data_IF_329026936226
#
_entry.id   IF_329026936226
#
_cell.length_a   1.000
_cell.length_b   1.000
_cell.length_c   1.000
_cell.angle_alpha   90.00
_cell.angle_beta   90.00
_cell.angle_gamma   90.00
#
_symmetry.space_group_name_H-M   'P 1'
#
loop_
_entity.id
_entity.type
_entity.pdbx_description
1 polymer ?
#
# COMPACT_ATOMS: atom_id res chain seq x y z
N UNK A 1 -21.16 -9.46 6.92
CA UNK A 1 -20.94 -9.16 7.16
C UNK A 1 -21.23 -9.93 8.84
N UNK A 2 -22.38 -8.93 9.21
CA UNK A 2 -23.46 -9.60 10.34
C UNK A 2 -23.58 -10.72 10.89
N UNK A 3 -23.70 -11.65 9.68
CA UNK A 3 -23.90 -12.99 9.90
C UNK A 3 -22.59 -14.04 9.96
N UNK A 4 -21.38 -13.59 10.09
CA UNK A 4 -20.33 -14.20 9.77
C UNK A 4 -19.69 -13.38 10.57
N UNK A 5 -19.78 -12.80 11.66
CA UNK A 5 -18.79 -11.55 12.38
C UNK A 5 -18.02 -11.10 11.99
N UNK A 6 -17.75 -10.59 10.57
CA UNK A 6 -17.47 -9.80 9.90
C UNK A 6 -16.95 -8.58 10.19
N UNK A 7 -15.67 -8.09 10.76
CA UNK A 7 -15.53 -6.65 11.39
C UNK A 7 -14.61 -5.98 9.98
N UNK A 8 -13.79 -6.64 9.11
CA UNK A 8 -13.24 -5.65 8.09
C UNK A 8 -13.63 -6.12 6.50
N UNK A 9 -14.34 -5.22 6.17
CA UNK A 9 -14.46 -5.59 4.52
C UNK A 9 -13.51 -4.74 3.63
N UNK A 10 -13.01 -5.44 2.93
CA UNK A 10 -11.64 -5.21 1.89
C UNK A 10 -12.55 -5.10 0.58
N UNK A 11 -12.77 -4.22 -0.08
CA UNK A 11 -12.93 -3.87 -1.25
C UNK A 11 -12.19 -3.37 -2.35
N UNK A 12 -11.41 -4.29 -3.41
CA UNK A 12 -10.28 -3.93 -4.26
C UNK A 12 -10.80 -3.25 -5.91
N UNK A 13 -11.87 -2.79 -5.82
CA UNK A 13 -12.35 -2.61 -7.01
C UNK A 13 -13.33 -0.52 -6.99
N UNK A 14 -13.85 0.26 -7.72
CA UNK A 14 -14.15 1.19 -8.25
C UNK A 14 -14.86 1.73 -9.17
N UNK A 15 -15.87 2.39 -9.38
CA UNK A 15 -16.20 3.02 -10.44
C UNK A 15 -15.69 3.68 -11.41
N UNK A 16 -16.03 4.09 -12.60
CA UNK A 16 -15.23 4.67 -13.50
C UNK A 16 -15.38 5.69 -14.27
N UNK A 17 -16.32 6.30 -13.28
CA UNK A 17 -17.25 7.77 -13.28
C UNK A 17 -17.45 7.83 -12.13
N UNK A 18 -17.59 9.24 -11.54
CA UNK A 18 -17.92 9.71 -9.89
C UNK A 18 -19.52 8.90 -10.02
N UNK A 19 -19.94 8.70 -8.97
CA UNK A 19 -21.10 8.23 -8.34
C UNK A 19 -21.11 8.85 -7.31
N UNK A 20 -22.08 9.86 -6.65
CA UNK A 20 -22.20 10.10 -6.20
C UNK A 20 -23.55 9.50 -4.63
N UNK A 21 -24.14 8.23 -5.70
CA UNK A 21 -25.10 7.33 -5.12
C UNK A 21 -24.15 6.32 -3.98
N UNK A 22 -23.29 5.85 -4.73
CA UNK A 22 -22.85 5.23 -4.50
C UNK A 22 -21.63 5.63 -3.25
N UNK A 23 -21.16 6.00 -3.70
CA UNK A 23 -20.71 7.25 -2.76
C UNK A 23 -21.30 7.75 -1.77
N UNK A 24 -22.59 7.83 -0.80
CA UNK A 24 -23.44 7.93 0.07
C UNK A 24 -23.50 6.92 0.60
N UNK A 25 -24.16 6.04 -0.51
CA UNK A 25 -24.64 4.55 0.25
C UNK A 25 -23.49 4.25 0.75
N UNK A 26 -21.86 3.41 1.02
CA UNK A 26 -20.98 3.32 1.32
C UNK A 26 -20.53 3.87 2.53
N UNK A 27 -20.78 5.34 2.55
CA UNK A 27 -20.70 6.27 3.52
C UNK A 27 -21.88 6.55 4.42
N UNK A 28 -22.64 5.94 4.28
CA UNK A 28 -23.75 5.61 5.26
C UNK A 28 -23.62 4.35 5.73
N UNK A 29 -23.35 3.45 5.47
CA UNK A 29 -23.30 2.35 5.53
C UNK A 29 -22.60 1.74 6.41
N UNK A 30 -20.83 2.79 6.44
CA UNK A 30 -19.59 2.50 7.23
C UNK A 30 -20.36 3.55 8.40
N UNK A 31 -20.91 4.43 8.42
CA UNK A 31 -21.66 5.68 9.73
C UNK A 31 -22.27 4.27 10.40
N UNK A 32 -23.12 3.74 10.03
CA UNK A 32 -24.10 3.16 10.62
C UNK A 32 -23.63 1.93 11.22
N UNK A 33 -22.64 1.38 10.78
CA UNK A 33 -21.47 0.31 11.32
C UNK A 33 -20.52 0.54 12.13
N UNK A 34 -20.06 1.28 13.07
CA UNK A 34 -18.87 2.03 13.32
C UNK A 34 -17.71 0.58 14.07
N UNK A 35 -18.17 -0.26 14.22
CA UNK A 35 -17.88 -1.38 14.69
C UNK A 35 -17.34 -2.06 13.75
N UNK A 36 -17.48 -1.50 12.51
CA UNK A 36 -16.60 -2.36 11.08
C UNK A 36 -15.92 -1.10 10.35
N UNK A 37 -14.80 -1.98 9.80
CA UNK A 37 -13.51 -1.41 9.23
C UNK A 37 -13.99 -1.49 7.94
N UNK A 38 -13.91 -0.13 6.70
CA UNK A 38 -14.50 -0.84 5.09
C UNK A 38 -12.82 0.10 4.50
N UNK A 39 -12.69 -0.98 3.52
CA UNK A 39 -11.38 -0.66 2.88
C UNK A 39 -11.32 -0.22 1.64
N UNK A 40 -11.14 0.47 0.75
CA UNK A 40 -10.91 0.44 -1.02
C UNK A 40 -9.99 0.96 -1.47
N UNK A 41 -9.96 0.44 -2.63
CA UNK A 41 -8.57 0.93 -3.53
C UNK A 41 -8.41 2.21 -3.79
N UNK A 42 -7.81 2.91 -3.84
CA UNK A 42 -8.16 4.65 -4.45
C UNK A 42 -8.27 4.50 -5.96
N UNK A 43 -7.67 3.54 -6.46
CA UNK A 43 -8.12 3.57 -8.19
C UNK A 43 -6.41 3.30 -9.20
N UNK A 44 -6.50 3.20 -9.88
CA UNK A 44 -5.64 3.52 -10.89
C UNK A 44 -5.07 4.14 -11.95
N UNK A 45 -5.43 5.42 -11.67
CA UNK A 45 -5.68 6.61 -12.62
C UNK A 45 -4.64 7.99 -12.67
N UNK A 46 -3.59 7.62 -11.58
CA UNK A 46 -2.31 8.52 -11.05
C UNK A 46 -1.58 8.73 -12.29
N UNK A 47 -1.24 8.31 -13.84
CA UNK A 47 -0.59 8.54 -14.90
C UNK A 47 -1.42 9.61 -15.42
N UNK A 48 -2.88 9.00 -15.29
CA UNK A 48 -3.97 10.12 -15.98
C UNK A 48 -3.80 11.34 -16.38
N UNK A 49 -4.35 12.11 -14.56
CA UNK A 49 -4.43 12.99 -13.91
C UNK A 49 -3.70 12.97 -12.80
N UNK A 50 -2.69 14.70 -12.67
CA UNK A 50 -2.02 15.07 -11.57
C UNK A 50 -2.64 15.15 -9.72
N UNK A 51 -3.85 15.05 -10.02
CA UNK A 51 -4.70 15.42 -8.75
C UNK A 51 -6.05 14.59 -9.08
N UNK A 52 -6.91 14.72 -8.25
CA UNK A 52 -8.86 14.15 -8.54
C UNK A 52 -9.30 12.45 -8.86
N UNK A 53 -7.90 12.57 -8.82
CA UNK A 53 -8.24 10.63 -9.68
C UNK A 53 -8.62 9.43 -8.97
N UNK A 54 -8.58 9.61 -7.47
CA UNK A 54 -9.54 8.71 -6.72
C UNK A 54 -11.11 8.47 -6.75
N UNK A 55 -11.07 7.23 -7.04
CA UNK A 55 -12.73 6.79 -7.74
C UNK A 55 -13.42 6.36 -6.63
N UNK A 56 -15.00 6.44 -6.56
CA UNK A 56 -15.77 5.77 -5.60
C UNK A 56 -16.07 4.53 -5.67
N UNK A 57 -16.19 4.61 -4.46
CA UNK A 57 -16.71 5.09 -3.25
C UNK A 57 -15.15 5.18 -2.24
N UNK A 58 -14.26 4.76 -3.01
CA UNK A 58 -12.97 4.78 -2.11
C UNK A 58 -12.74 6.65 -2.13
N UNK A 59 -13.22 7.68 -2.63
CA UNK A 59 -13.57 9.27 -1.80
C UNK A 59 -14.16 9.16 -0.89
N UNK A 60 -14.97 8.13 -0.26
CA UNK A 60 -16.31 8.90 0.87
C UNK A 60 -14.78 8.54 2.30
N UNK A 61 -15.49 9.87 3.05
CA UNK A 61 -15.04 10.43 4.53
C UNK A 61 -15.01 9.04 5.32
N UNK A 62 -15.87 8.38 5.35
CA UNK A 62 -16.35 7.31 6.39
C UNK A 62 -15.35 5.82 6.08
N UNK A 63 -14.78 5.45 4.51
CA UNK A 63 -14.04 4.47 4.30
C UNK A 63 -12.72 4.57 4.46
N UNK A 64 -12.15 3.95 4.88
CA UNK A 64 -10.33 4.06 4.74
C UNK A 64 -10.08 3.40 3.01
N UNK A 65 -9.34 4.32 2.62
CA UNK A 65 -8.95 4.51 0.99
C UNK A 65 -6.87 3.99 1.25
N UNK A 66 -7.07 3.51 0.33
CA UNK A 66 -5.62 2.21 0.13
C UNK A 66 -4.97 2.82 -1.02
N UNK A 67 -3.96 3.71 -1.39
CA UNK A 67 -3.00 3.89 -2.39
C UNK A 67 -2.08 2.98 -2.77
N UNK A 68 -1.18 2.71 -3.66
CA UNK A 68 -0.20 1.48 -3.69
C UNK A 68 1.67 2.15 -3.82
N UNK A 69 2.02 1.37 -3.24
CA UNK A 69 3.40 1.10 -3.02
C UNK A 69 4.15 0.86 -4.38
N UNK A 70 5.09 1.18 -5.27
CA UNK A 70 5.82 0.81 -5.80
C UNK A 70 6.43 -0.82 -5.35
N UNK A 71 7.45 -1.12 -6.50
CA UNK A 71 7.57 -2.48 -6.18
C UNK A 71 8.86 -2.68 -5.15
N UNK A 72 8.93 -3.58 -3.84
CA UNK A 72 9.70 -3.49 -3.15
C UNK A 72 10.92 -3.86 -2.79
N UNK A 73 11.05 -4.50 -4.21
CA UNK A 73 12.39 -5.44 -4.67
C UNK A 73 13.13 -4.54 -5.32
N UNK A 74 14.54 -5.11 -4.98
CA UNK A 74 15.94 -4.18 -5.07
C UNK A 74 15.97 -3.99 -6.79
N UNK A 75 15.33 -5.01 -7.47
CA UNK A 75 14.95 -4.28 -9.40
C UNK A 75 14.29 -4.63 -9.68
N UNK A 76 13.15 -4.17 -10.21
CA UNK A 76 11.89 -4.68 -11.46
C UNK A 76 12.79 -5.91 -12.13
N UNK A 77 12.15 -7.17 -12.50
CA UNK A 77 12.39 -8.04 -13.47
C UNK A 77 14.19 -8.79 -13.23
N UNK A 78 14.51 -9.05 -12.21
CA UNK A 78 15.71 -9.80 -11.97
C UNK A 78 15.03 -11.35 -11.60
N UNK A 79 16.08 -12.40 -12.22
CA UNK A 79 15.58 -13.53 -11.67
C UNK A 79 16.83 -14.20 -12.10
N UNK A 80 17.08 -15.73 -11.15
CA UNK A 80 18.48 -16.29 -10.87
C UNK A 80 18.38 -17.58 -11.73
N UNK A 81 19.40 -17.59 -12.37
CA UNK A 81 19.44 -19.14 -13.53
C UNK A 81 20.33 -19.75 -12.56
N UNK A 82 20.14 -21.00 -12.25
CA UNK A 82 21.58 -22.14 -11.73
C UNK A 82 21.30 -23.06 -12.54
N UNK A 83 22.49 -23.34 -12.90
CA UNK A 83 23.02 -24.90 -13.28
C UNK A 83 24.05 -24.88 -13.31
N UNK A 84 24.98 -26.35 -13.70
CA UNK A 84 26.12 -26.64 -14.23
C UNK A 84 27.11 -26.02 -12.76
N UNK A 85 26.77 -25.65 -11.99
CA UNK A 85 27.99 -24.74 -10.97
C UNK A 85 28.23 -23.44 -11.33
N UNK A 86 26.55 -22.97 -12.14
CA UNK A 86 26.68 -21.43 -12.03
C UNK A 86 25.51 -20.78 -11.76
N UNK A 87 25.72 -19.57 -11.79
CA UNK A 87 24.68 -18.77 -10.94
C UNK A 87 24.84 -17.57 -11.52
N UNK A 88 23.61 -17.25 -12.50
CA UNK A 88 23.64 -16.01 -14.06
C UNK A 88 22.70 -15.31 -13.65
N UNK A 89 22.62 -14.25 -13.26
CA UNK A 89 21.28 -12.68 -13.34
C UNK A 89 20.71 -12.94 -14.72
N UNK A 90 19.30 -12.47 -14.81
CA UNK A 90 18.50 -12.40 -15.86
C UNK A 90 17.99 -11.41 -15.41
N UNK A 91 17.56 -10.70 -17.05
CA UNK A 91 16.66 -9.63 -16.57
C UNK A 91 15.63 -9.88 -17.82
N UNK A 92 14.21 -9.78 -16.77
CA UNK A 92 12.83 -9.98 -17.61
C UNK A 92 12.31 -8.96 -18.90
N UNK A 93 12.28 -9.58 -20.18
CA UNK A 93 11.68 -8.96 -20.98
C UNK A 93 9.91 -9.11 -21.49
N UNK A 94 9.46 -10.43 -21.27
CA UNK A 94 8.26 -10.96 -20.84
C UNK A 94 8.12 -11.79 -19.81
N UNK A 95 7.27 -11.48 -18.64
CA UNK A 95 7.73 -12.00 -17.35
C UNK A 95 6.95 -13.26 -17.12
N UNK A 96 7.51 -14.24 -16.37
CA UNK A 96 6.87 -15.35 -15.85
C UNK A 96 5.79 -15.46 -15.12
N UNK A 97 4.65 -15.96 -15.31
CA UNK A 97 3.55 -16.57 -14.38
C UNK A 97 4.16 -18.14 -13.47
N UNK A 98 4.18 -17.66 -12.17
CA UNK A 98 5.06 -18.58 -11.46
C UNK A 98 3.92 -20.01 -10.78
N UNK A 99 4.83 -20.93 -11.06
CA UNK A 99 4.37 -22.35 -10.30
C UNK A 99 4.83 -22.25 -9.09
N UNK A 100 4.10 -23.23 -8.74
CA UNK A 100 4.07 -23.24 -6.53
C UNK A 100 6.07 -23.86 -6.00
N UNK A 101 6.43 -23.89 -6.51
CA UNK A 101 8.09 -24.09 -6.39
C UNK A 101 9.34 -22.74 -6.43
N UNK A 102 8.47 -22.12 -7.41
CA UNK A 102 9.51 -20.60 -7.67
C UNK A 102 10.89 -21.62 -8.04
N UNK A 103 10.92 -22.92 -8.87
CA UNK A 103 11.82 -23.78 -9.48
C UNK A 103 10.79 -24.01 -10.76
N UNK A 104 11.39 -23.46 -12.07
CA UNK A 104 10.72 -24.09 -12.78
C UNK A 104 11.89 -24.84 -13.56
N UNK A 105 11.75 -26.08 -13.56
CA UNK A 105 12.36 -27.11 -14.50
C UNK A 105 11.85 -26.91 -16.07
N UNK A 106 12.07 -25.96 -16.85
CA UNK A 106 11.98 -25.10 -17.83
C UNK A 106 13.15 -26.02 -19.11
N UNK A 107 12.86 -26.38 -19.91
CA UNK A 107 12.84 -26.68 -21.31
C UNK A 107 13.40 -24.83 -22.07
N UNK A 108 14.66 -24.57 -21.45
CA UNK A 108 15.23 -23.14 -21.80
C UNK A 108 16.07 -23.53 -22.73
N UNK A 109 15.67 -22.37 -23.91
CA UNK A 109 16.70 -21.88 -25.41
C UNK A 109 17.09 -20.89 -24.82
N UNK A 110 18.68 -20.94 -24.96
CA UNK A 110 19.75 -20.05 -24.82
C UNK A 110 19.66 -19.47 -26.61
N UNK A 111 19.58 -18.06 -27.20
CA UNK A 111 20.01 -17.61 -28.14
C UNK A 111 20.90 -16.32 -27.80
N UNK A 112 22.07 -16.28 -28.51
CA UNK A 112 23.05 -15.30 -28.64
C UNK A 112 22.06 -14.28 -29.92
N UNK A 113 21.74 -13.08 -29.19
CA UNK A 113 21.42 -12.17 -29.51
C UNK A 113 21.81 -11.16 -30.79
N UNK A 114 23.45 -11.14 -30.19
CA UNK A 114 24.23 -10.35 -30.76
C UNK A 114 25.02 -10.91 -32.20
N UNK A 115 24.34 -12.44 -32.70
CA UNK A 115 24.74 -13.16 -33.69
C UNK A 115 23.17 -13.08 -34.67
N UNK A 116 23.85 -12.58 -35.73
CA UNK A 116 22.68 -11.83 -36.87
C UNK A 116 22.56 -13.64 -37.65
N UNK A 117 23.19 -14.32 -37.28
CA UNK A 117 23.13 -16.04 -38.02
C UNK A 117 22.24 -16.58 -37.14
N UNK A 118 21.91 -16.02 -35.72
CA UNK A 118 21.33 -16.85 -34.95
C UNK A 118 19.81 -15.89 -35.03
N UNK A 119 18.73 -17.07 -35.36
CA UNK A 119 17.73 -16.60 -36.01
C UNK A 119 17.00 -16.34 -34.21
N UNK A 120 16.95 -15.42 -33.18
CA UNK A 120 16.03 -15.04 -32.32
C UNK A 120 14.77 -15.15 -32.34
N UNK A 121 14.68 -14.75 -33.52
CA UNK A 121 12.57 -14.89 -33.51
C UNK A 121 12.21 -16.23 -33.47
N UNK A 122 12.26 -17.20 -34.63
CA UNK A 122 12.61 -18.30 -34.14
C UNK A 122 12.96 -19.19 -32.82
N UNK A 123 14.08 -19.09 -32.21
CA UNK A 123 14.38 -19.69 -30.85
C UNK A 123 13.50 -19.07 -30.41
N UNK A 124 12.74 -17.81 -29.93
CA UNK A 124 12.19 -17.44 -28.99
C UNK A 124 10.40 -17.73 -29.43
N UNK A 125 10.00 -17.96 -30.46
CA UNK A 125 8.28 -17.83 -30.80
C UNK A 125 8.13 -19.43 -30.41
N UNK A 126 8.45 -19.41 -29.42
CA UNK A 126 7.29 -20.74 -28.39
C UNK A 126 6.50 -20.70 -27.44
N UNK A 127 4.92 -20.85 -27.68
CA UNK A 127 4.08 -21.19 -25.99
C UNK A 127 4.52 -22.02 -25.08
N UNK A 128 5.27 -22.80 -25.21
CA UNK A 128 5.80 -23.80 -24.69
C UNK A 128 7.11 -23.51 -23.57
N UNK A 129 8.13 -22.95 -24.08
CA UNK A 129 9.56 -22.73 -24.01
C UNK A 129 9.86 -21.00 -23.46
N UNK A 130 10.64 -21.34 -22.59
CA UNK A 130 11.43 -20.22 -21.73
C UNK A 130 12.60 -19.57 -22.50
N UNK A 131 12.88 -18.60 -23.04
CA UNK A 131 13.72 -18.10 -23.99
C UNK A 131 14.37 -17.23 -23.02
N UNK A 132 15.96 -17.26 -23.02
CA UNK A 132 16.74 -16.61 -22.43
C UNK A 132 17.69 -16.16 -23.48
N UNK A 133 17.56 -14.78 -23.44
CA UNK A 133 18.98 -14.12 -24.72
C UNK A 133 20.00 -13.48 -23.86
N UNK A 134 21.44 -13.73 -24.53
CA UNK A 134 22.40 -13.44 -24.37
C UNK A 134 22.63 -11.87 -25.28
N UNK A 135 22.96 -10.96 -24.58
CA UNK A 135 23.11 -9.26 -25.39
C UNK A 135 24.17 -8.31 -24.55
N UNK A 136 24.74 -7.79 -25.73
CA UNK A 136 26.05 -6.79 -25.29
C UNK A 136 24.95 -5.26 -25.38
N UNK A 137 24.03 -5.34 -26.21
CA UNK A 137 22.87 -4.08 -26.66
C UNK A 137 21.90 -4.69 -26.34
N UNK A 138 21.18 -4.05 -25.14
CA UNK A 138 19.15 -4.27 -25.09
C UNK A 138 18.59 -4.09 -26.26
N UNK A 139 19.12 -2.11 -26.62
CA UNK A 139 18.17 -1.96 -27.08
C UNK A 139 18.28 -2.73 -28.77
N UNK A 140 19.01 -3.04 -28.87
CA UNK A 140 19.69 -3.52 -30.40
C UNK A 140 18.36 -5.17 -30.29
N UNK A 141 18.71 -5.78 -29.36
CA UNK A 141 18.03 -6.93 -29.05
C UNK A 141 16.35 -6.56 -29.00
N UNK A 142 15.76 -5.47 -28.09
CA UNK A 142 14.89 -4.74 -28.50
C UNK A 142 14.25 -4.82 -29.80
N UNK A 143 14.86 -4.20 -30.37
CA UNK A 143 14.60 -3.56 -32.01
C UNK A 143 14.60 -4.71 -32.56
N UNK A 144 15.32 -5.86 -32.61
CA UNK A 144 15.28 -7.17 -33.13
C UNK A 144 14.12 -8.17 -32.72
N UNK A 145 13.43 -7.95 -31.46
CA UNK A 145 12.03 -8.40 -31.11
C UNK A 145 11.22 -7.97 -31.48
N UNK A 146 11.08 -6.53 -32.22
CA UNK A 146 10.12 -5.99 -32.42
C UNK A 146 9.66 -6.18 -33.30
N UNK A 147 10.71 -6.42 -34.79
CA UNK A 147 10.74 -7.27 -35.91
C UNK A 147 9.89 -8.79 -35.92
N UNK A 148 9.98 -9.23 -35.52
CA UNK A 148 9.21 -10.96 -35.21
C UNK A 148 7.96 -11.09 -35.24
N UNK A 149 7.64 -11.90 -36.48
CA UNK A 149 6.20 -12.19 -36.76
C UNK A 149 5.18 -12.50 -36.08
N UNK A 150 5.74 -13.85 -34.88
CA UNK A 150 4.63 -14.08 -34.05
C UNK A 150 5.59 -13.66 -32.95
N UNK A 151 4.53 -13.43 -31.80
CA UNK A 151 5.04 -12.78 -30.65
C UNK A 151 4.38 -13.99 -29.46
N UNK A 152 4.75 -15.05 -29.57
CA UNK A 152 4.06 -16.34 -28.94
C UNK A 152 5.30 -16.77 -28.07
N UNK A 153 5.80 -16.08 -26.71
CA UNK A 153 6.64 -16.31 -25.90
C UNK A 153 5.75 -17.02 -24.69
N UNK A 154 6.53 -17.93 -23.85
CA UNK A 154 5.92 -18.40 -22.81
C UNK A 154 6.46 -17.54 -21.62
N UNK A 155 7.59 -17.12 -21.63
CA UNK A 155 8.66 -15.89 -21.55
C UNK A 155 10.01 -15.67 -21.81
N UNK A 156 10.32 -14.30 -21.75
CA UNK A 156 11.50 -14.11 -22.45
C UNK A 156 12.60 -13.50 -21.39
N UNK A 157 13.88 -13.65 -21.25
CA UNK A 157 14.77 -13.19 -20.54
C UNK A 157 15.56 -12.75 -21.42
N UNK A 158 16.92 -11.90 -20.54
CA UNK A 158 18.15 -11.41 -21.24
C UNK A 158 19.03 -11.76 -20.30
N UNK A 159 20.41 -11.36 -20.70
CA UNK A 159 21.51 -11.81 -19.49
C UNK A 159 22.68 -11.33 -20.38
N UNK A 160 23.09 -10.42 -19.80
CA UNK A 160 25.00 -9.80 -20.43
C UNK A 160 26.09 -10.78 -20.20
N UNK A 161 25.64 -12.11 -19.07
CA UNK A 161 26.75 -12.58 -19.07
C UNK A 161 26.49 -13.94 -20.22
N UNK A 162 27.56 -14.04 -20.75
CA UNK A 162 28.11 -14.92 -21.88
C UNK A 162 28.32 -16.09 -21.43
N UNK A 163 27.96 -16.77 -20.09
CA UNK A 163 28.59 -18.25 -20.06
C UNK A 163 27.29 -18.68 -19.88
N UNK A 164 25.93 -17.94 -20.39
CA UNK A 164 24.87 -18.25 -19.85
C UNK A 164 24.37 -19.40 -21.45
N UNK A 165 25.51 -19.29 -22.56
CA UNK A 165 25.62 -19.87 -23.51
C UNK A 165 26.30 -21.02 -23.26
N UNK A 166 26.77 -21.77 -22.35
CA UNK A 166 27.12 -23.03 -21.81
C UNK A 166 26.18 -23.69 -21.42
N UNK A 167 25.45 -23.29 -21.21
CA UNK A 167 23.84 -24.07 -20.28
C UNK A 167 22.54 -24.79 -21.22
N UNK A 168 23.18 -24.04 -22.74
CA UNK A 168 22.23 -24.98 -23.48
C UNK A 168 22.36 -25.94 -23.56
N UNK A 169 20.99 -26.39 -23.53
CA UNK A 169 20.52 -28.15 -23.21
C UNK A 169 20.82 -28.31 -21.90
N UNK A 170 21.49 -28.05 -21.09
CA UNK A 170 21.40 -28.39 -19.67
C UNK A 170 20.47 -28.34 -18.96
N UNK A 171 20.41 -29.12 -17.34
CA UNK A 171 19.05 -28.89 -17.13
C UNK A 171 19.07 -27.21 -15.92
N UNK A 172 18.81 -26.89 -15.77
CA UNK A 172 18.82 -25.49 -14.95
C UNK A 172 17.55 -25.34 -13.72
N UNK A 173 17.68 -24.35 -13.27
CA UNK A 173 16.69 -23.97 -12.43
C UNK A 173 16.76 -22.28 -12.86
N UNK A 174 15.17 -21.70 -12.89
CA UNK A 174 15.13 -20.56 -12.82
C UNK A 174 14.34 -19.95 -11.74
N UNK A 175 14.59 -18.99 -11.13
CA UNK A 175 14.22 -18.14 -9.47
C UNK A 175 13.69 -17.04 -9.85
N UNK A 176 13.09 -16.54 -9.41
CA UNK A 176 12.75 -14.89 -8.85
C UNK A 176 13.59 -14.47 -8.15
N UNK A 177 14.14 -13.62 -8.40
CA UNK A 177 15.01 -12.86 -7.09
C UNK A 177 13.86 -11.74 -6.63
N UNK A 178 13.16 -12.71 -5.26
CA UNK A 178 12.72 -11.84 -4.60
C UNK A 178 13.42 -10.80 -3.22
N UNK A 179 14.82 -10.64 -3.55
CA UNK A 179 15.53 -9.71 -2.51
C UNK A 179 14.57 -8.35 -2.03
N UNK A 180 14.39 -8.46 -0.77
CA UNK A 180 13.71 -7.02 -0.68
C UNK A 180 14.79 -6.28 -0.18
N UNK A 181 14.95 -4.93 -0.39
CA UNK A 181 16.18 -3.94 0.20
C UNK A 181 15.25 -3.14 1.22
N UNK A 182 15.41 -3.51 2.54
CA UNK A 182 14.73 -3.35 3.23
C UNK A 182 14.99 -1.63 4.07
N UNK A 183 16.38 -1.42 3.68
CA UNK A 183 17.39 0.14 3.07
C UNK A 183 17.14 1.11 2.35
N UNK A 184 15.74 0.78 1.42
CA UNK A 184 15.57 1.80 0.51
C UNK A 184 14.18 2.25 0.83
N UNK A 185 14.55 3.89 0.77
CA UNK A 185 12.89 4.37 0.44
C UNK A 185 12.15 3.66 -0.59
N UNK A 186 11.43 3.65 0.04
CA UNK A 186 9.84 3.42 -0.74
C UNK A 186 9.38 4.71 -2.27
N UNK A 187 8.80 3.88 -2.91
CA UNK A 187 8.15 4.62 -4.55
C UNK A 187 6.65 4.60 -4.47
N UNK A 188 6.71 5.42 -4.48
CA UNK A 188 4.21 5.46 -4.89
C UNK A 188 4.20 4.78 -6.27
N UNK A 189 3.67 4.09 -6.46
CA UNK A 189 3.15 3.98 -8.07
C UNK A 189 2.61 4.63 -8.39
N UNK A 190 3.12 4.71 -10.00
CA UNK A 190 2.70 5.83 -10.84
C UNK A 190 1.31 5.05 -11.12
N UNK A 191 0.98 4.68 -11.47
CA UNK A 191 -0.60 4.46 -11.28
C UNK A 191 -1.52 4.96 -10.19
N UNK A 192 -1.00 4.75 -8.95
CA UNK A 192 -1.57 5.05 -7.74
C UNK A 192 -3.01 6.33 -7.68
N UNK A 193 -3.89 6.29 -8.25
CA UNK A 193 -4.64 7.58 -7.75
C UNK A 193 -4.20 8.27 -6.97
N UNK A 194 -4.39 9.58 -7.09
CA UNK A 194 -3.98 10.79 -6.45
C UNK A 194 -5.14 12.07 -6.30
N UNK A 195 -4.71 12.22 -4.87
CA UNK A 195 -5.96 13.26 -4.45
C UNK A 195 -5.98 14.94 -4.35
N UNK A 196 -6.95 15.56 -3.96
CA UNK A 196 -7.54 14.70 -2.79
C UNK A 196 -8.73 14.06 -3.63
N UNK A 197 -9.84 13.95 -2.90
CA UNK A 197 -11.63 13.33 -3.33
C UNK A 197 -11.61 14.51 -4.18
N UNK A 198 -12.68 14.14 -4.48
CA UNK A 198 -13.54 15.32 -5.94
C UNK A 198 -13.84 16.24 -5.10
N UNK A 199 -14.03 15.89 -4.15
CA UNK A 199 -15.03 16.88 -2.89
C UNK A 199 -13.68 17.84 -1.74
N UNK A 200 -12.68 17.40 -2.30
CA UNK A 200 -11.41 18.28 -1.63
C UNK A 200 -11.20 17.30 -0.33
N UNK A 201 -11.43 15.90 0.18
CA UNK A 201 -11.07 15.11 1.53
C UNK A 201 -9.75 14.63 1.07
N UNK A 202 -8.80 14.89 2.45
CA UNK A 202 -7.86 14.04 1.61
C UNK A 202 -7.96 12.61 1.74
N UNK A 203 -7.08 12.11 0.67
CA UNK A 203 -7.69 10.74 0.30
C UNK A 203 -6.28 10.37 -1.14
N UNK A 204 -6.01 9.14 -1.19
CA UNK A 204 -5.81 8.11 -0.14
C UNK A 204 -5.40 8.75 0.95
N UNK A 205 -5.68 7.96 2.03
CA UNK A 205 -5.43 8.07 3.80
C UNK A 205 -4.30 7.35 3.77
N UNK A 206 -3.85 6.25 3.26
CA UNK A 206 -2.71 5.08 3.34
C UNK A 206 -1.92 4.48 2.33
N UNK A 207 -0.88 4.41 2.66
CA UNK A 207 -0.28 3.28 0.93
C UNK A 207 0.11 2.08 1.48
N UNK A 208 0.19 0.92 1.10
CA UNK A 208 0.19 -0.47 1.14
C UNK A 208 1.10 -1.17 -0.38
N UNK A 209 1.80 -2.30 -0.30
CA UNK A 209 2.37 -2.86 -1.41
C UNK A 209 1.39 -3.44 -1.81
N UNK A 210 1.06 -2.22 -3.11
CA UNK A 210 0.72 -2.69 -4.37
C UNK A 210 0.76 -3.45 -5.90
N UNK A 211 2.23 -3.11 -6.38
CA UNK A 211 3.33 -3.58 -7.02
C UNK A 211 3.75 -4.75 -7.17
N UNK A 212 3.66 -5.90 -8.09
CA UNK A 212 4.42 -7.04 -8.28
C UNK A 212 4.04 -8.01 -6.78
N UNK A 213 2.52 -8.18 -6.83
CA UNK A 213 2.18 -9.38 -5.27
C UNK A 213 2.22 -10.13 -6.28
N UNK A 214 3.10 -11.28 -5.39
CA UNK A 214 2.55 -12.56 -6.16
C UNK A 214 1.18 -12.81 -4.46
N UNK A 215 0.48 -13.32 -5.49
CA UNK A 215 -0.91 -14.24 -4.80
C UNK A 215 -1.45 -15.24 -5.56
N UNK A 216 -2.37 -15.69 -4.72
CA UNK A 216 -3.32 -17.05 -5.45
C UNK A 216 -3.79 -16.67 -6.95
N UNK A 217 -3.42 -17.99 -7.61
CA UNK A 217 -3.91 -17.83 -9.11
C UNK A 217 -5.33 -18.48 -8.91
N UNK A 218 -6.15 -17.94 -9.83
CA UNK A 218 -7.32 -18.88 -9.76
C UNK A 218 -7.34 -19.73 -11.11
N UNK A 219 -7.68 -21.36 -10.72
CA UNK A 219 -7.93 -22.36 -11.78
C UNK A 219 -9.16 -22.51 -12.42
N UNK A 220 -9.90 -21.43 -12.33
CA UNK A 220 -11.15 -21.04 -13.16
C UNK A 220 -11.05 -21.15 -14.62
N UNK A 221 -11.41 -21.99 -15.35
CA UNK A 221 -10.84 -21.86 -16.88
C UNK A 221 -12.72 -20.78 -17.28
N UNK A 222 -13.67 -20.91 -16.79
CA UNK A 222 -14.65 -20.12 -17.19
C UNK A 222 -15.32 -18.43 -17.08
N UNK A 223 -13.63 -17.42 -16.38
CA UNK A 223 -13.24 -16.51 -16.28
C UNK A 223 -12.37 -16.06 -16.62
N UNK A 224 -11.78 -16.68 -18.06
CA UNK A 224 -10.45 -16.22 -18.64
C UNK A 224 -10.74 -14.65 -19.09
N UNK A 225 -10.91 -13.56 -18.69
CA UNK A 225 -11.23 -12.63 -18.90
C UNK A 225 -10.10 -11.51 -19.21
N UNK A 226 -9.24 -11.40 -20.29
CA UNK A 226 -8.03 -10.62 -20.50
C UNK A 226 -6.81 -10.89 -19.71
N UNK A 227 -5.85 -10.37 -19.50
CA UNK A 227 -4.61 -9.93 -18.71
C UNK A 227 -4.79 -9.77 -17.11
N UNK A 228 -5.91 -10.28 -16.75
CA UNK A 228 -6.24 -10.26 -15.24
C UNK A 228 -6.97 -11.35 -14.84
N UNK A 229 -5.86 -12.95 -14.69
CA UNK A 229 -6.22 -13.18 -13.91
C UNK A 229 -6.96 -14.65 -14.40
N UNK A 230 -6.57 -15.93 -14.34
CA UNK A 230 -7.24 -17.32 -14.68
C UNK A 230 -6.18 -17.32 -16.41
N UNK A 231 -4.57 -17.91 -16.02
CA UNK A 231 -4.07 -18.08 -16.50
C UNK A 231 -4.53 -19.98 -17.06
N UNK A 232 -3.69 -20.08 -18.19
CA UNK A 232 -4.72 -21.17 -19.14
C UNK A 232 -3.47 -22.54 -18.61
N UNK A 233 -2.60 -22.17 -17.79
CA UNK A 233 -1.19 -22.94 -17.09
C UNK A 233 -1.87 -22.70 -15.87
N UNK A 234 -1.59 -24.13 -15.60
CA UNK A 234 -2.13 -24.87 -14.35
C UNK A 234 -1.07 -24.23 -12.87
N UNK A 235 -0.41 -23.04 -12.66
CA UNK A 235 -0.21 -22.60 -11.88
C UNK A 235 -0.85 -22.08 -10.30
N UNK A 236 -0.59 -22.00 -9.52
CA UNK A 236 -1.00 -22.08 -8.25
C UNK A 236 -0.96 -20.41 -8.09
N UNK A 237 -0.05 -19.71 -8.04
CA UNK A 237 0.23 -17.98 -8.59
C UNK A 237 0.54 -16.91 -9.60
N UNK A 238 0.15 -16.25 -9.02
CA UNK A 238 -0.06 -15.03 -9.98
C UNK A 238 0.61 -13.59 -9.51
N UNK A 239 1.27 -13.28 -10.41
CA UNK A 239 1.81 -11.70 -10.21
C UNK A 239 0.60 -10.89 -10.70
N UNK A 240 0.59 -9.46 -10.26
CA UNK A 240 -0.57 -8.55 -10.40
C UNK A 240 0.14 -7.23 -9.58
N UNK A 241 -0.46 -6.52 -10.07
CA UNK A 241 -0.43 -4.76 -9.55
C UNK A 241 -1.10 -4.40 -9.81
N UNK A 242 -1.32 -3.10 -8.77
CA UNK A 242 -2.85 -2.42 -8.93
C UNK A 242 -2.78 -2.18 -7.13
N UNK A 243 -3.40 -0.67 -6.92
CA UNK A 243 -4.34 -0.77 -5.79
C UNK A 243 -5.48 -1.60 -5.53
N UNK A 244 -6.09 -2.05 -6.59
CA UNK A 244 -6.65 -3.78 -5.83
C UNK A 244 -5.59 -4.71 -5.23
N UNK A 245 -4.44 -4.82 -5.15
CA UNK A 245 -3.56 -5.39 -4.95
C UNK A 245 -3.18 -5.00 -3.20
N UNK A 246 -2.79 -3.79 -2.98
CA UNK A 246 -2.71 -2.72 -1.97
C UNK A 246 -3.76 -2.59 -0.99
N UNK A 247 -5.16 -2.34 -1.76
CA UNK A 247 -6.50 -2.92 -0.73
C UNK A 247 -6.24 -4.20 0.29
N UNK A 248 -5.93 -4.98 0.01
CA UNK A 248 -6.14 -6.65 0.37
C UNK A 248 -4.95 -6.70 1.31
N UNK A 249 -3.79 -6.00 1.25
CA UNK A 249 -2.22 -5.66 2.09
C UNK A 249 -2.90 -4.87 3.40
N UNK A 250 -3.10 -3.70 3.00
CA UNK A 250 -4.03 -3.08 4.26
C UNK A 250 -4.91 -3.50 5.47
N UNK A 251 -5.82 -4.84 4.56
CA UNK A 251 -7.11 -5.26 5.04
C UNK A 251 -6.40 -6.22 6.37
N UNK A 252 -4.91 -6.80 5.44
CA UNK A 252 -4.36 -7.95 5.94
C UNK A 252 -4.03 -7.38 7.43
N UNK A 253 -3.40 -6.17 7.06
CA UNK A 253 -2.63 -5.16 8.46
C UNK A 253 -3.29 -4.62 9.32
N UNK A 254 -5.07 -3.99 9.06
CA UNK A 254 -5.71 -4.19 10.15
C UNK A 254 -6.51 -5.45 10.87
N UNK A 255 -6.62 -7.04 10.03
CA UNK A 255 -6.74 -8.38 10.78
C UNK A 255 -5.74 -8.16 11.63
N UNK A 256 -3.87 -8.14 11.23
CA UNK A 256 -3.17 -7.83 12.81
C UNK A 256 -2.92 -7.25 13.78
N UNK A 257 -3.24 -6.01 13.40
CA UNK A 257 -3.88 -4.82 14.18
C UNK A 257 -4.92 -5.05 15.25
N UNK A 258 -6.20 -5.83 14.78
CA UNK A 258 -6.97 -6.08 15.34
C UNK A 258 -6.69 -7.49 16.58
N UNK A 259 -6.12 -8.39 15.72
CA UNK A 259 -5.56 -9.52 16.54
C UNK A 259 -4.95 -9.31 17.74
N UNK A 260 -4.08 -8.76 17.42
CA UNK A 260 -2.77 -8.35 18.50
C UNK A 260 -3.50 -7.87 20.13
N UNK A 261 -4.60 -6.77 19.90
CA UNK A 261 -5.46 -6.27 20.71
C UNK A 261 -5.95 -7.42 21.30
N UNK A 262 -6.57 -8.08 20.67
CA UNK A 262 -7.80 -9.17 20.87
C UNK A 262 -7.58 -10.43 21.76
N UNK A 263 -6.06 -10.74 21.52
CA UNK A 263 -5.01 -12.05 21.67
C UNK A 263 -4.47 -11.27 22.63
N UNK A 264 -4.78 -10.15 23.42
CA UNK A 264 -4.41 -9.71 24.72
C UNK A 264 -2.48 -9.54 24.56
N UNK A 265 -1.79 -9.69 23.25
CA UNK A 265 -0.96 -8.85 23.25
C UNK A 265 -0.41 -7.46 23.81
N UNK A 266 -1.61 -6.91 24.23
CA UNK A 266 -1.66 -5.34 24.97
C UNK A 266 -2.03 -5.59 26.24
N UNK A 267 -0.94 -4.96 27.28
CA UNK A 267 -1.78 -5.08 28.36
C UNK A 267 -2.44 -6.56 29.03
N UNK A 268 -1.88 -7.42 28.45
CA UNK A 268 -2.61 -8.31 28.84
C UNK A 268 -4.29 -8.62 28.68
N UNK A 269 -5.15 -8.26 28.41
CA UNK A 269 -6.40 -7.80 28.58
C UNK A 269 -7.15 -7.50 27.16
N UNK A 270 -7.87 -8.42 26.59
CA UNK A 270 -8.42 -8.42 25.74
C UNK A 270 -9.38 -7.58 25.23
N UNK A 271 -9.09 -6.53 23.91
CA UNK A 271 -9.77 -5.37 23.68
C UNK A 271 -10.28 -5.44 22.36
N UNK A 272 -11.52 -5.60 22.16
CA UNK A 272 -12.62 -5.21 20.97
C UNK A 272 -12.11 -4.06 20.29
N UNK A 273 -11.20 -3.91 19.23
CA UNK A 273 -11.34 -2.77 17.87
C UNK A 273 -12.56 -2.32 17.79
N UNK A 274 -13.11 -1.12 16.89
CA UNK A 274 -13.96 -0.74 16.69
C UNK A 274 -13.87 -0.38 15.08
N UNK A 275 -14.09 -0.04 14.06
CA UNK A 275 -13.81 0.48 12.76
C UNK A 275 -12.73 1.69 13.11
N UNK A 276 -13.58 3.00 13.44
CA UNK A 276 -12.74 3.97 13.53
C UNK A 276 -11.40 3.70 14.17
N UNK A 277 -11.30 2.92 15.63
CA UNK A 277 -9.95 2.71 16.26
C UNK A 277 -9.00 1.97 15.24
N UNK A 278 -9.50 1.20 14.40
CA UNK A 278 -8.65 0.47 13.49
C UNK A 278 -7.99 1.12 12.29
N UNK A 279 -8.87 2.37 11.75
CA UNK A 279 -8.53 3.14 10.87
C UNK A 279 -7.56 3.97 11.81
N UNK A 280 -8.10 4.48 12.80
CA UNK A 280 -7.14 5.56 13.73
C UNK A 280 -5.07 4.82 13.74
N UNK A 281 -5.71 3.17 13.97
CA UNK A 281 -4.55 2.67 14.45
C UNK A 281 -3.37 2.54 13.06
N UNK A 282 -3.95 2.01 12.00
CA UNK A 282 -3.57 1.88 10.76
C UNK A 282 -2.78 3.26 10.03
N UNK A 283 -3.26 4.36 10.45
CA UNK A 283 -2.58 5.56 10.29
C UNK A 283 -1.91 6.02 10.94
N UNK A 284 -1.58 5.85 12.49
CA UNK A 284 -0.77 6.11 13.14
C UNK A 284 0.56 5.03 12.90
N UNK A 285 0.15 3.74 12.26
CA UNK A 285 1.24 3.41 11.98
C UNK A 285 1.78 3.72 10.78
N UNK A 286 1.12 4.23 9.97
CA UNK A 286 1.62 5.24 8.54
C UNK A 286 2.87 6.11 8.40
N UNK A 287 3.58 6.27 7.82
CA UNK A 287 4.42 7.20 7.45
C UNK A 287 5.00 7.80 6.46
N UNK A 288 4.93 8.93 5.77
CA UNK A 288 5.53 9.66 4.88
C UNK A 288 7.03 9.83 4.62
N UNK A 289 8.12 9.67 6.28
CA UNK A 289 9.51 9.26 5.81
C UNK A 289 10.35 8.72 5.60
N UNK A 290 9.74 7.20 5.05
CA UNK A 290 10.11 6.03 4.58
C UNK A 290 9.84 6.53 2.89
N UNK A 291 9.14 7.33 2.45
CA UNK A 291 8.46 7.41 1.15
C UNK A 291 10.35 8.92 0.11
N UNK A 292 10.70 8.00 -1.31
CA UNK A 292 11.52 8.98 -1.74
C UNK A 292 11.18 10.63 -1.55
N UNK A 293 11.79 11.31 -1.38
CA UNK A 293 12.24 12.68 -1.22
C UNK A 293 10.31 13.53 -0.37
N UNK A 294 9.99 12.73 0.32
CA UNK A 294 8.83 13.10 1.02
C UNK A 294 8.60 13.25 2.95
N UNK A 295 8.86 14.14 3.09
CA UNK A 295 9.26 14.44 4.82
C UNK A 295 7.45 14.78 5.83
N UNK A 296 6.49 15.09 4.93
CA UNK A 296 5.29 15.78 5.40
C UNK A 296 4.16 14.69 6.17
N UNK A 297 3.40 15.35 7.44
CA UNK A 297 2.41 14.68 8.28
C UNK A 297 1.58 13.53 7.50
N UNK A 298 1.21 15.23 6.13
CA UNK A 298 -0.08 14.32 5.17
C UNK A 298 0.89 14.82 3.75
N UNK A 299 0.14 14.02 2.50
CA UNK A 299 0.43 14.20 1.30
C UNK A 299 -0.66 13.85 0.65
N UNK A 300 -1.51 14.95 -0.22
CA UNK A 300 -2.44 14.19 -1.44
C UNK A 300 -2.36 13.33 -1.91
N UNK A 301 -0.86 12.78 -2.28
CA UNK A 301 -0.67 11.35 -3.34
C UNK A 301 -0.35 10.44 -2.13
N UNK A 302 -0.14 10.48 -1.31
CA UNK A 302 0.17 9.64 -0.11
C UNK A 302 -0.80 9.49 1.14
N UNK A 303 -1.37 10.09 1.26
CA UNK A 303 -1.95 10.48 2.27
C UNK A 303 -1.21 10.67 3.83
N UNK A 304 -1.23 9.87 4.90
CA UNK A 304 -0.70 9.33 6.47
C UNK A 304 0.85 9.10 6.03
N UNK A 305 0.90 7.79 4.93
CA UNK A 305 1.94 7.53 3.86
C UNK A 305 2.06 6.08 4.01
N UNK A 306 3.03 5.12 4.12
CA UNK A 306 3.47 4.02 4.15
C UNK A 306 2.89 2.93 5.28
N UNK A 307 1.91 2.57 5.06
CA UNK A 307 1.87 1.13 6.85
C UNK A 307 3.30 0.57 7.09
N UNK A 308 3.53 1.36 8.66
CA UNK A 308 4.51 0.36 9.24
C UNK A 308 4.16 -0.44 10.68
N UNK A 309 3.93 -1.47 10.95
CA UNK A 309 2.77 -2.19 11.97
C UNK A 309 4.04 -2.39 13.20
N UNK A 310 5.43 -2.32 12.97
CA UNK A 310 6.17 -2.00 14.02
C UNK A 310 6.14 -1.18 14.48
N UNK A 311 5.33 0.24 14.09
CA UNK A 311 4.99 1.39 15.03
C UNK A 311 3.45 1.41 16.22
N UNK A 312 2.63 -0.01 15.60
CA UNK A 312 1.94 0.18 16.69
C UNK A 312 1.73 -1.48 17.18
N UNK A 313 2.40 -2.84 16.89
CA UNK A 313 3.12 -3.48 17.40
C UNK A 313 3.49 -3.68 18.26
N UNK A 314 3.62 -3.48 19.55
CA UNK A 314 4.96 -3.79 20.34
C UNK A 314 5.09 -5.26 21.46
N UNK A 315 6.12 -5.95 20.83
CA UNK A 315 6.33 -7.26 21.69
C UNK A 315 6.93 -7.17 23.05
N UNK A 316 7.61 -6.01 23.15
CA UNK A 316 8.82 -5.45 24.05
C UNK A 316 8.10 -4.82 24.87
N UNK A 317 7.56 -4.14 26.12
CA UNK A 317 7.18 -3.02 26.76
C UNK A 317 8.18 -2.13 26.66
N UNK A 318 9.38 -2.16 26.63
CA UNK A 318 10.88 -1.14 26.39
C UNK A 318 10.38 -0.41 24.90
N UNK A 319 9.63 -0.71 24.09
CA UNK A 319 10.50 -0.49 22.62
C UNK A 319 9.20 0.76 22.26
N UNK A 320 7.64 0.60 22.77
CA UNK A 320 6.89 1.78 22.49
C UNK A 320 5.40 1.09 23.51
N UNK A 321 4.71 2.07 23.41
CA UNK A 321 3.26 2.44 24.00
C UNK A 321 2.21 2.59 23.18
N UNK A 322 0.91 2.48 23.28
CA UNK A 322 -0.10 2.73 22.87
C UNK A 322 -1.39 3.20 24.10
N UNK A 323 -1.98 4.49 24.05
CA UNK A 323 -3.35 4.90 24.31
C UNK A 323 -4.05 4.93 23.61
N UNK A 324 -5.28 4.60 24.18
CA UNK A 324 -6.68 4.62 23.14
C UNK A 324 -7.22 5.42 24.14
N UNK A 325 -8.38 6.16 23.31
CA UNK A 325 -9.30 6.74 24.05
C UNK A 325 -10.09 6.29 24.53
N UNK A 326 -11.08 6.40 25.90
CA UNK A 326 -12.29 5.78 25.85
C UNK A 326 -13.56 6.10 25.17
N UNK A 327 -14.04 4.72 24.67
CA UNK A 327 -15.01 4.53 23.30
C UNK A 327 -16.28 5.48 23.70
N UNK A 328 -16.68 5.96 24.29
CA UNK A 328 -17.58 6.26 25.00
C UNK A 328 -18.03 8.14 24.83
N UNK A 329 -16.81 8.54 24.42
CA UNK A 329 -17.09 10.23 25.01
C UNK A 329 -17.26 10.79 24.10
N UNK A 330 -18.47 11.07 24.34
CA UNK A 330 -19.38 12.06 23.33
C UNK A 330 -18.60 13.26 23.57
N UNK A 331 -18.18 14.48 22.28
CA UNK A 331 -18.27 15.86 22.69
C UNK A 331 -19.06 16.69 21.67
N UNK A 332 -19.34 17.33 22.49
CA UNK A 332 -20.93 18.10 22.27
C UNK A 332 -20.53 19.24 21.09
N UNK A 333 -21.21 19.99 20.21
CA UNK A 333 -21.11 20.83 19.55
C UNK A 333 -20.82 21.97 20.23
N UNK A 334 -19.70 22.76 19.59
CA UNK A 334 -19.09 23.89 20.42
C UNK A 334 -17.67 23.90 21.32
N UNK A 335 -17.99 22.11 22.02
CA UNK A 335 -17.27 22.36 23.04
C UNK A 335 -15.70 21.61 22.93
N UNK A 336 -15.20 21.12 24.22
CA UNK A 336 -13.75 20.20 23.77
C UNK A 336 -13.37 19.35 24.55
N UNK A 337 -12.80 18.34 24.13
CA UNK A 337 -12.46 17.12 25.23
C UNK A 337 -10.86 17.24 25.12
N UNK A 338 -9.91 16.93 26.25
CA UNK A 338 -8.94 16.80 26.77
C UNK A 338 -8.43 15.28 27.49
N UNK A 339 -7.76 14.52 26.96
CA UNK A 339 -6.87 13.45 27.47
C UNK A 339 -5.08 14.22 27.84
N UNK A 340 -4.78 13.63 28.89
CA UNK A 340 -3.07 13.51 29.26
C UNK A 340 -2.37 12.31 28.78
N UNK A 341 -1.28 12.16 27.98
CA UNK A 341 -0.57 11.29 28.08
C UNK A 341 0.97 12.05 28.74
N UNK A 342 1.47 10.52 29.09
CA UNK A 342 3.07 10.54 29.73
C UNK A 342 3.79 10.30 28.46
N UNK A 343 4.73 10.93 28.07
CA UNK A 343 5.85 10.97 27.01
C UNK A 343 6.98 10.58 27.33
N UNK A 344 7.12 9.77 28.08
CA UNK A 344 8.50 8.90 28.52
C UNK A 344 9.97 8.30 27.36
N UNK A 345 11.01 9.37 27.62
CA UNK A 345 12.67 8.76 26.87
C UNK A 345 12.86 7.26 27.17
N UNK A 346 12.16 6.61 27.93
CA UNK A 346 12.37 5.34 28.64
C UNK A 346 12.41 3.91 27.32
N UNK A 347 11.28 4.38 26.61
CA UNK A 347 11.28 4.14 25.57
C UNK A 347 12.01 4.03 24.51
N UNK A 348 12.61 2.73 23.48
CA UNK A 348 13.61 3.26 22.68
C UNK A 348 12.89 3.84 21.31
N UNK A 349 11.77 3.91 21.05
CA UNK A 349 10.83 4.77 20.32
C UNK A 349 11.01 6.39 20.88
N UNK A 350 11.60 6.92 19.76
CA UNK A 350 11.49 8.69 19.80
C UNK A 350 10.83 9.31 19.05
N UNK A 351 9.59 8.68 19.02
CA UNK A 351 8.35 9.19 17.90
C UNK A 351 7.37 8.67 18.74
N UNK A 352 6.38 9.79 18.77
CA UNK A 352 5.13 10.27 19.39
C UNK A 352 4.11 10.54 18.40
N UNK A 353 3.32 9.78 18.72
CA UNK A 353 2.08 10.20 17.12
C UNK A 353 0.71 9.91 17.96
N UNK A 354 0.03 11.50 17.91
CA UNK A 354 -1.40 11.28 18.08
C UNK A 354 -2.51 11.43 16.99
N UNK A 355 -3.42 10.93 17.20
CA UNK A 355 -4.60 10.38 15.98
C UNK A 355 -5.93 10.64 16.29
N UNK A 356 -6.52 11.27 15.31
CA UNK A 356 -8.18 11.42 15.55
C UNK A 356 -8.71 10.72 14.49
N UNK A 357 -9.85 10.09 14.57
CA UNK A 357 -10.39 9.92 13.47
C UNK A 357 -11.89 9.53 14.13
N UNK A 358 -12.94 10.05 13.28
CA UNK A 358 -14.44 9.70 13.56
C UNK A 358 -15.09 9.05 12.29
N UNK A 359 -16.26 8.65 12.42
CA UNK A 359 -17.01 8.67 11.58
C UNK A 359 -18.22 10.03 11.77
N UNK A 360 -18.58 11.25 10.22
CA UNK A 360 -18.99 11.72 10.20
C UNK A 360 -20.71 11.29 9.40
N UNK A 361 -21.67 12.12 9.54
CA UNK A 361 -22.99 11.86 8.99
C UNK A 361 -22.83 11.87 7.20
N UNK A 362 -23.29 11.86 6.40
CA UNK A 362 -23.46 12.15 5.34
C UNK A 362 -24.28 13.35 5.50
N UNK A 363 -23.51 14.61 4.03
CA UNK A 363 -24.23 15.41 3.85
C UNK A 363 -25.23 15.14 2.61
N UNK A 364 -25.59 15.69 2.18
CA UNK A 364 -26.59 15.68 1.08
C UNK A 364 -25.26 15.38 -0.37
N UNK A 365 -26.05 14.79 -0.79
CA UNK A 365 -25.21 14.74 -2.50
C UNK A 365 -24.69 15.67 -3.27
N UNK A 366 -25.81 16.70 -2.84
CA UNK A 366 -25.44 18.20 -3.72
C UNK A 366 -24.65 19.02 -2.64
N UNK A 367 -24.65 19.01 -1.65
CA UNK A 367 -23.68 19.68 -0.51
C UNK A 367 -22.03 20.04 -1.42
N UNK A 368 -22.38 21.22 -1.22
CA UNK A 368 -20.64 21.66 -1.47
C UNK A 368 -19.77 21.42 -0.39
N UNK A 369 -20.40 21.05 1.19
CA UNK A 369 -19.44 21.29 1.72
C UNK A 369 -19.34 19.32 2.17
N UNK A 370 -17.95 18.86 1.96
CA UNK A 370 -17.90 17.52 2.35
C UNK A 370 -17.79 16.93 3.56
N UNK A 371 -17.63 17.26 4.52
CA UNK A 371 -17.66 17.31 5.94
C UNK A 371 -18.76 17.76 6.93
N UNK A 372 -19.65 17.21 7.62
CA UNK A 372 -20.66 17.57 8.68
C UNK A 372 -19.94 18.19 10.08
N UNK A 373 -19.69 17.47 10.65
CA UNK A 373 -18.96 17.79 11.51
C UNK A 373 -17.24 17.77 11.83
N UNK A 374 -16.79 19.31 12.12
CA UNK A 374 -15.82 19.78 12.13
C UNK A 374 -14.32 19.68 13.24
N UNK A 375 -14.13 18.95 13.85
CA UNK A 375 -13.01 18.32 14.85
C UNK A 375 -11.48 18.45 14.41
N UNK A 376 -11.40 19.27 15.66
CA UNK A 376 -9.52 19.80 15.05
C UNK A 376 -8.98 19.25 16.58
N UNK A 377 -7.49 18.49 16.06
CA UNK A 377 -6.72 17.92 17.01
C UNK A 377 -5.98 18.51 17.08
N UNK A 378 -5.30 18.99 18.78
CA UNK A 378 -4.17 19.70 19.16
C UNK A 378 -3.44 19.58 20.31
N UNK A 379 -2.29 19.31 19.96
CA UNK A 379 -1.26 18.70 21.40
C UNK A 379 -0.69 19.82 21.77
N UNK A 380 -0.45 19.84 23.45
CA UNK A 380 0.42 21.00 23.62
C UNK A 380 1.38 19.58 23.98
N UNK A 381 2.92 20.59 23.94
CA UNK A 381 4.03 19.85 24.51
C UNK A 381 4.21 19.79 25.90
N UNK A 382 5.25 18.75 26.97
CA UNK A 382 6.04 19.61 28.05
C UNK A 382 5.96 21.28 28.31
N UNK A 383 6.97 21.56 27.13
CA UNK A 383 7.45 22.65 27.24
C UNK A 383 6.50 23.94 26.97
N UNK A 384 4.92 23.73 26.79
CA UNK A 384 4.22 24.54 26.09
C UNK A 384 3.69 24.71 24.78
N UNK A 385 4.32 24.16 24.17
CA UNK A 385 4.71 24.26 22.28
C UNK A 385 3.01 23.69 22.27
N UNK A 386 2.17 24.53 21.09
CA UNK A 386 0.75 23.91 20.92
C UNK A 386 0.96 23.32 18.74
N UNK A 387 0.66 22.52 18.69
CA UNK A 387 0.86 21.44 17.10
C UNK A 387 -0.44 20.98 17.06
N UNK A 388 -0.94 21.56 15.50
CA UNK A 388 -2.04 21.07 14.89
C UNK A 388 -2.10 20.33 14.11
N UNK A 389 -3.43 19.61 14.26
CA UNK A 389 -3.30 18.17 13.24
C UNK A 389 -3.51 18.27 11.62
N UNK A 390 -2.75 17.33 10.65
CA UNK A 390 -2.41 17.37 9.25
C UNK A 390 -1.30 18.81 8.92
N UNK A 391 -0.76 19.45 9.94
CA UNK A 391 -0.33 20.60 9.74
C UNK A 391 1.23 19.99 9.26
N UNK A 392 1.59 20.38 8.20
CA UNK A 392 2.99 19.71 7.31
C UNK A 392 4.12 20.82 7.76
N UNK A 393 3.42 22.30 8.63
CA UNK A 393 4.86 22.96 8.31
C UNK A 393 4.95 23.34 10.14
N UNK A 394 5.47 22.22 10.75
CA UNK A 394 5.64 22.09 12.54
C UNK A 394 6.55 22.72 13.10
N UNK A 395 7.21 23.16 11.83
CA UNK A 395 8.76 24.23 13.09
C UNK A 395 8.06 25.55 12.41
N UNK A 396 7.68 25.79 11.30
CA UNK A 396 7.62 27.22 11.16
C UNK A 396 6.11 27.60 12.35
N UNK A 397 5.72 29.41 11.67
CA UNK A 397 4.82 30.22 12.02
C UNK A 397 3.06 29.51 11.86
N UNK A 398 3.27 28.66 10.55
CA UNK A 398 2.08 28.79 9.81
C UNK A 398 1.06 27.99 10.38
N UNK A 399 -0.41 28.21 10.60
CA UNK A 399 -1.26 27.77 11.29
C UNK A 399 -2.15 26.67 10.40
N UNK A 400 -1.75 26.92 9.17
CA UNK A 400 -2.52 26.19 8.18
C UNK A 400 -2.37 24.78 8.16
N UNK A 401 -3.33 24.15 8.84
CA UNK A 401 -3.60 22.92 8.82
C UNK A 401 -4.60 22.18 7.91
N UNK A 402 -4.30 21.46 7.57
CA UNK A 402 -5.43 20.65 6.52
C UNK A 402 -6.65 20.08 6.96
N UNK A 403 -7.59 20.89 7.18
CA UNK A 403 -8.99 20.23 7.68
C UNK A 403 -10.53 19.79 7.07
N UNK A 404 -9.78 19.60 5.85
CA UNK A 404 -10.67 18.82 5.40
C UNK A 404 -10.74 16.91 4.98
N UNK A 405 -10.70 16.92 6.24
CA UNK A 405 -10.53 15.22 6.55
C UNK A 405 -11.21 14.55 7.76
N UNK A 406 -11.70 13.44 7.94
CA UNK A 406 -12.54 13.32 9.27
C UNK A 406 -10.98 12.20 9.79
N UNK A 407 -9.74 12.54 9.61
CA UNK A 407 -8.57 12.16 10.16
C UNK A 407 -7.66 12.88 10.20
N UNK A 408 -6.94 13.32 11.52
CA UNK A 408 -6.17 14.18 12.07
C UNK A 408 -5.17 13.36 12.05
N UNK A 409 -3.77 13.65 12.12
CA UNK A 409 -2.60 13.14 12.77
C UNK A 409 -1.43 14.35 13.16
N UNK A 410 -0.44 14.16 14.00
CA UNK A 410 0.11 15.14 14.99
C UNK A 410 1.58 14.07 15.00
N UNK A 411 2.45 14.40 14.70
CA UNK A 411 3.82 13.67 15.04
C UNK A 411 4.56 14.50 15.31
N UNK A 412 5.20 13.84 16.63
CA UNK A 412 6.16 14.56 17.39
C UNK A 412 7.57 13.55 17.65
N UNK A 413 8.28 13.60 16.83
CA UNK A 413 9.94 13.04 16.67
C UNK A 413 10.91 13.77 16.80
N UNK A 414 12.25 13.28 16.81
CA UNK A 414 13.71 13.83 16.77
C UNK A 414 13.69 14.67 17.66
N UNK A 415 14.06 16.00 17.85
CA UNK A 415 14.22 17.61 18.44
C UNK A 415 13.01 17.91 19.29
N UNK A 416 11.84 17.35 18.58
CA UNK A 416 10.11 17.48 19.15
C UNK A 416 9.73 16.71 20.10
N UNK A 417 10.56 15.80 20.09
CA UNK A 417 10.31 14.59 21.10
C UNK A 417 10.85 14.68 22.73
N UNK A 418 10.03 15.74 23.51
CA UNK A 418 9.76 15.65 24.92
C UNK A 418 9.30 14.96 26.05
N UNK A 419 10.42 14.88 27.07
CA UNK A 419 9.94 13.75 28.28
C UNK A 419 9.02 14.80 28.69
N UNK A 420 7.67 14.15 29.42
CA UNK A 420 7.26 14.75 30.13
C UNK A 420 5.61 14.53 29.86
N UNK A 421 4.89 15.34 30.46
CA UNK A 421 3.25 15.39 30.26
C UNK A 421 3.09 16.09 28.87
N UNK A 422 2.21 15.68 27.88
CA UNK A 422 1.60 15.76 26.78
C UNK A 422 0.07 15.83 27.11
N UNK A 423 -0.66 17.40 26.70
CA UNK A 423 -2.08 17.54 26.60
C UNK A 423 -2.35 17.42 25.18
N UNK A 424 -3.53 16.42 25.17
CA UNK A 424 -4.18 16.19 23.52
C UNK A 424 -5.68 16.92 23.97
N UNK A 425 -6.47 17.89 22.86
CA UNK A 425 -6.78 17.99 22.72
C UNK A 425 -8.03 18.01 21.77
N UNK A 426 -9.04 17.99 21.80
CA UNK A 426 -9.95 17.68 20.87
C UNK A 426 -11.36 19.12 20.27
N UNK A 427 -11.14 19.84 19.30
CA UNK A 427 -12.13 20.85 19.43
C UNK A 427 -13.24 20.09 18.72
N UNK A 428 -14.74 20.40 19.49
CA UNK A 428 -15.56 20.82 18.20
C UNK A 428 -16.29 21.83 17.74
N UNK A 429 -16.26 22.39 16.06
CA UNK A 429 -16.51 23.19 15.81
C UNK A 429 -17.93 23.76 15.57
N UNK A 430 -18.19 23.14 15.13
CA UNK A 430 -20.02 22.80 14.57
C UNK A 430 -20.33 21.60 13.94
#
# INVERSE_FOLDING_TARGET
MNNVGSKISTNSWGGIERDPTLLQAWGSLAYDNPDKLFVFGAGNNGEKSSSFSILDPGTSKNVLSVGALDSLYDTPKRYILTGSGQTIQLESLVPLVFSDEGVLGVNIVVGNGDDDAVDICNIMANKTKTGIAYTSNQTALIEKLKKCQSKEYKALFMTYDATVLQLVGKSVQLQLDSTLNTSKFYNVASYSSVGPAFSGILKPEILAPGTRIISANSKSKKYQTGNFGCSQDDYAYIVLEGTSMATPNAAGAAVLVRQYFTDRKWMDTPRELDGKTLRALLIASASNKRLLGNNNVIDRRTGFGAIDLSKVLSFDASDSGISISKSDSQIPSQSHYSAQIIASKTFKSRRLSFVLTYLDPETSVDSVIPIYNDLDLVVTSPSGKRYIGNNNDIYGNNTDAYHFSTSEKIVLEDDLFEDGQCACHISFHF
#
